data_IF_258580695018
#
_entry.id   IF_258580695018
#
_cell.length_a   1.000
_cell.length_b   1.000
_cell.length_c   1.000
_cell.angle_alpha   90.00
_cell.angle_beta   90.00
_cell.angle_gamma   90.00
#
_symmetry.space_group_name_H-M   'P 1'
#
loop_
_entity.id
_entity.type
_entity.pdbx_description
1 polymer ?
#
# COMPACT_ATOMS: atom_id res chain seq x y z
N UNK A 1 10.54 -7.72 -16.71
CA UNK A 1 9.95 -6.76 -16.24
C UNK A 1 10.53 -5.96 -14.89
N UNK A 2 10.78 -4.76 -14.50
CA UNK A 2 11.59 -3.68 -13.60
C UNK A 2 10.56 -2.80 -13.31
N UNK A 3 10.91 -2.58 -11.78
CA UNK A 3 9.65 -1.63 -10.49
C UNK A 3 10.49 -0.73 -10.32
N UNK A 4 10.51 0.61 -9.95
CA UNK A 4 11.19 1.10 -9.80
C UNK A 4 10.25 3.13 -9.28
N UNK A 5 11.08 3.48 -8.21
CA UNK A 5 10.71 4.87 -7.62
C UNK A 5 11.54 5.61 -7.94
N UNK A 6 11.51 7.26 -7.93
CA UNK A 6 11.75 8.33 -7.40
C UNK A 6 12.20 8.70 -6.54
N UNK A 7 11.49 8.52 -5.72
CA UNK A 7 11.61 8.41 -4.19
C UNK A 7 12.09 7.86 -3.18
N UNK A 8 12.57 6.60 -3.55
CA UNK A 8 13.05 5.75 -2.73
C UNK A 8 13.61 4.57 -3.26
N UNK A 9 14.73 3.84 -2.66
CA UNK A 9 15.32 2.38 -3.45
C UNK A 9 14.59 1.64 -2.86
N UNK A 10 14.92 0.02 -3.78
CA UNK A 10 14.61 -0.95 -3.27
C UNK A 10 15.49 -1.45 -1.52
N UNK A 11 14.78 -1.93 -0.63
CA UNK A 11 15.14 -2.05 0.20
C UNK A 11 15.44 -0.64 1.42
N UNK A 12 15.02 0.62 0.82
CA UNK A 12 16.04 1.87 1.75
C UNK A 12 14.16 2.10 2.42
N UNK A 13 14.78 3.66 2.88
CA UNK A 13 13.32 3.87 4.04
C UNK A 13 12.65 4.65 2.83
N UNK A 14 11.21 4.81 3.00
CA UNK A 14 10.22 5.16 2.27
C UNK A 14 10.33 7.14 3.14
N UNK A 15 10.35 8.08 2.23
CA UNK A 15 10.02 8.91 2.85
C UNK A 15 8.91 9.78 3.55
N UNK A 16 9.02 10.33 4.63
CA UNK A 16 7.59 10.33 5.85
C UNK A 16 6.64 10.90 4.52
N UNK A 17 6.59 11.76 3.61
CA UNK A 17 5.74 12.50 2.47
C UNK A 17 4.71 11.61 2.21
N UNK A 18 5.45 10.20 1.86
CA UNK A 18 4.35 9.48 1.59
C UNK A 18 3.92 8.54 2.96
N UNK A 19 3.89 8.62 3.65
CA UNK A 19 3.48 8.09 5.14
C UNK A 19 2.20 8.36 5.38
N UNK A 20 1.61 7.53 6.18
CA UNK A 20 0.29 8.14 6.23
C UNK A 20 0.47 8.73 8.20
N UNK A 21 1.47 7.70 8.57
CA UNK A 21 2.17 8.66 9.98
C UNK A 21 3.83 9.13 9.54
N UNK A 22 4.09 9.72 10.91
CA UNK A 22 5.86 10.18 10.85
C UNK A 22 5.85 10.14 11.98
N UNK A 23 7.33 9.95 12.72
CA UNK A 23 7.80 9.96 13.79
C UNK A 23 7.35 11.36 14.60
N UNK A 24 7.11 11.69 15.90
CA UNK A 24 6.99 12.90 16.28
C UNK A 24 6.71 12.19 18.15
N UNK A 25 5.99 13.06 18.94
CA UNK A 25 6.17 12.48 20.09
C UNK A 25 4.77 12.00 20.89
N UNK A 26 4.11 11.21 20.60
CA UNK A 26 4.73 9.50 19.69
C UNK A 26 4.57 9.52 18.36
N UNK A 27 3.35 10.17 17.67
CA UNK A 27 3.64 10.16 16.75
C UNK A 27 2.76 11.04 16.04
N UNK A 28 2.84 11.46 14.60
CA UNK A 28 1.63 12.41 14.35
C UNK A 28 1.67 12.18 12.69
N UNK A 29 0.34 12.67 12.49
CA UNK A 29 -0.14 12.56 10.56
C UNK A 29 1.06 12.85 9.82
N UNK A 30 0.81 12.16 8.67
CA UNK A 30 1.66 12.98 7.35
C UNK A 30 0.84 12.96 6.41
N UNK A 31 1.85 13.74 5.20
CA UNK A 31 0.89 14.16 4.30
C UNK A 31 0.20 13.06 3.20
N UNK A 32 0.72 11.48 3.34
CA UNK A 32 -0.20 10.46 2.74
C UNK A 32 0.41 10.68 0.76
N UNK A 33 1.16 11.30 0.76
CA UNK A 33 1.26 11.38 -0.76
C UNK A 33 1.42 9.48 -1.58
N UNK A 34 0.96 9.31 -2.26
CA UNK A 34 0.91 8.06 -3.15
C UNK A 34 2.71 8.17 -4.05
N UNK A 35 3.46 7.64 -3.90
CA UNK A 35 5.09 7.13 -4.68
C UNK A 35 5.00 7.43 -5.91
N UNK A 36 5.75 8.35 -6.60
CA UNK A 36 6.32 7.97 -7.87
C UNK A 36 6.54 6.01 -7.86
N UNK A 37 5.48 5.47 -8.82
CA UNK A 37 6.13 3.92 -9.52
C UNK A 37 6.40 4.20 -10.77
N UNK A 38 7.22 3.68 -11.24
CA UNK A 38 7.64 3.59 -13.10
C UNK A 38 7.62 1.66 -13.31
N UNK A 39 7.51 1.29 -14.53
CA UNK A 39 7.74 0.14 -14.54
C UNK A 39 7.82 -0.34 -16.53
N UNK A 40 8.63 -1.23 -16.61
CA UNK A 40 9.45 -1.54 -18.02
C UNK A 40 9.46 -2.78 -18.09
N UNK A 41 9.73 -3.09 -19.54
CA UNK A 41 10.34 -4.42 -19.57
C UNK A 41 9.02 -5.15 -19.40
N UNK A 42 7.61 -5.31 -19.67
CA UNK A 42 6.51 -6.02 -19.57
C UNK A 42 6.35 -6.72 -20.89
N UNK A 43 5.83 -8.16 -20.65
CA UNK A 43 5.89 -9.06 -21.94
C UNK A 43 5.06 -8.22 -22.87
N UNK A 44 5.17 -8.88 -24.13
CA UNK A 44 4.88 -7.89 -25.40
C UNK A 44 3.00 -8.05 -25.56
N UNK A 45 2.49 -9.43 -24.85
CA UNK A 45 0.97 -9.88 -24.50
C UNK A 45 0.67 -9.20 -23.53
N UNK A 46 1.29 -8.15 -23.06
CA UNK A 46 0.79 -7.34 -22.01
C UNK A 46 -0.26 -6.57 -22.31
N UNK A 47 -1.96 -6.16 -21.68
CA UNK A 47 -3.00 -6.01 -22.12
C UNK A 47 -3.80 -5.05 -20.77
N UNK A 48 -2.99 -5.37 -19.63
CA UNK A 48 -3.49 -4.08 -18.34
C UNK A 48 -2.20 -4.77 -17.28
N UNK A 49 -2.64 -3.67 -16.21
CA UNK A 49 -1.77 -4.19 -14.85
C UNK A 49 -2.79 -3.81 -13.93
N UNK A 50 -1.77 -4.60 -12.83
CA UNK A 50 -2.39 -4.75 -11.58
C UNK A 50 -1.53 -3.95 -10.93
N UNK A 51 -1.65 -2.93 -9.98
CA UNK A 51 -0.51 -2.67 -8.57
C UNK A 51 -0.92 -3.02 -7.24
N UNK A 52 -0.42 -3.48 -6.21
CA UNK A 52 -0.55 -4.04 -4.92
C UNK A 52 0.17 -3.25 -4.26
N UNK A 53 0.32 -2.95 -3.40
CA UNK A 53 1.14 -2.21 -1.62
C UNK A 53 0.59 -3.03 -0.55
N UNK A 54 1.33 -3.66 -0.22
CA UNK A 54 0.97 -4.85 1.23
C UNK A 54 2.68 -4.84 2.05
N UNK A 55 2.15 -4.74 3.51
CA UNK A 55 2.91 -4.91 4.72
C UNK A 55 2.78 -6.13 5.27
N UNK A 56 3.61 -7.25 5.10
CA UNK A 56 3.49 -8.53 5.78
C UNK A 56 3.75 -8.63 7.33
N UNK A 57 4.32 -7.67 7.77
CA UNK A 57 5.10 -7.56 8.97
C UNK A 57 3.81 -6.38 10.08
N UNK A 58 2.71 -6.70 9.85
CA UNK A 58 1.80 -6.12 10.67
C UNK A 58 1.42 -6.76 12.24
N UNK A 59 1.38 -6.44 13.45
CA UNK A 59 1.06 -7.40 14.67
C UNK A 59 -0.11 -8.28 14.38
N UNK A 60 0.10 -9.85 14.45
CA UNK A 60 -1.48 -10.21 14.23
C UNK A 60 -2.37 -10.00 15.17
N UNK A 61 -2.21 -9.24 16.11
CA UNK A 61 -2.70 -9.03 17.82
C UNK A 61 -2.26 -7.86 18.37
N UNK A 62 -3.72 -6.58 18.92
CA UNK A 62 -3.28 -4.83 19.41
C UNK A 62 -2.89 -5.03 20.44
N UNK A 63 -2.73 -6.05 21.41
CA UNK A 63 -2.68 -6.04 22.80
C UNK A 63 -2.11 -4.74 23.85
N UNK A 64 -0.42 -5.15 22.43
CA UNK A 64 0.47 -3.70 23.13
C UNK A 64 0.76 -2.90 22.15
N UNK A 65 -0.10 -2.73 20.79
CA UNK A 65 0.38 -1.92 19.41
C UNK A 65 -0.09 -0.39 20.46
N UNK A 66 0.47 0.58 20.01
CA UNK A 66 0.18 1.84 20.19
C UNK A 66 0.51 2.31 21.76
N UNK A 67 0.64 1.50 22.93
CA UNK A 67 0.68 1.48 24.34
C UNK A 67 1.98 2.42 25.08
N UNK A 68 1.83 3.18 25.57
CA UNK A 68 2.99 3.80 26.21
C UNK A 68 3.47 2.30 27.16
N UNK A 69 4.40 2.66 27.31
CA UNK A 69 5.30 1.79 28.36
C UNK A 69 5.38 -0.06 27.95
N UNK A 70 5.38 -0.36 26.86
CA UNK A 70 4.96 -1.17 26.29
C UNK A 70 5.49 -1.45 24.99
N UNK A 71 5.68 -2.67 24.29
CA UNK A 71 6.82 -2.88 23.08
C UNK A 71 6.22 -4.07 22.21
N UNK A 72 5.43 -4.16 21.15
CA UNK A 72 5.29 -4.99 20.26
C UNK A 72 5.99 -5.88 19.99
N UNK A 73 6.59 -7.05 20.10
CA UNK A 73 7.59 -7.97 19.57
C UNK A 73 7.68 -8.34 18.65
N UNK A 74 9.45 -7.91 18.29
CA UNK A 74 9.92 -8.46 16.85
C UNK A 74 9.31 -10.01 16.66
N UNK A 75 9.44 -10.90 16.98
CA UNK A 75 8.94 -12.03 17.43
C UNK A 75 7.13 -12.69 17.26
N UNK A 76 6.59 -12.11 17.49
CA UNK A 76 5.13 -12.39 17.28
C UNK A 76 4.59 -12.25 16.23
N UNK A 77 4.06 -13.11 15.62
CA UNK A 77 3.52 -13.83 14.43
C UNK A 77 2.76 -12.40 14.08
N UNK A 78 3.00 -12.77 12.51
CA UNK A 78 2.46 -11.07 11.34
C UNK A 78 1.71 -11.49 10.73
N UNK A 79 0.82 -10.82 10.25
CA UNK A 79 -0.20 -10.65 9.22
C UNK A 79 -0.16 -9.67 7.61
N UNK A 80 -0.50 -9.90 7.05
CA UNK A 80 -0.84 -8.61 5.78
C UNK A 80 -1.93 -7.76 5.85
N UNK A 81 -1.30 -6.57 5.89
CA UNK A 81 -2.02 -5.26 5.78
C UNK A 81 -2.00 -4.72 4.11
N UNK A 82 -2.92 -4.38 3.79
CA UNK A 82 -3.13 -4.00 2.97
C UNK A 82 -3.01 -2.04 2.60
N UNK A 83 -2.19 -2.00 1.49
CA UNK A 83 -1.90 -0.69 1.66
C UNK A 83 -2.70 0.09 0.37
N UNK A 84 -2.65 -0.30 -0.84
CA UNK A 84 -3.28 -0.14 -1.55
C UNK A 84 -3.42 -1.49 -2.92
N UNK A 85 -4.98 -0.98 -3.44
CA UNK A 85 -4.86 -2.36 -4.40
C UNK A 85 -5.42 -1.63 -5.61
N UNK A 86 -5.00 -1.50 -6.62
CA UNK A 86 -5.60 -0.88 -8.31
C UNK A 86 -5.65 -1.74 -9.15
N UNK A 87 -6.21 -2.16 -10.01
CA UNK A 87 -6.23 -2.71 -10.84
C UNK A 87 -6.77 -2.47 -12.46
N UNK A 88 -6.56 -3.02 -13.67
CA UNK A 88 -7.37 -2.46 -14.86
C UNK A 88 -6.69 -1.12 -14.99
N UNK A 89 -5.19 -1.21 -14.98
CA UNK A 89 -4.48 -0.30 -15.85
C UNK A 89 -4.17 -0.42 -16.97
N UNK A 90 -4.25 0.51 -17.58
CA UNK A 90 -4.01 0.43 -19.17
C UNK A 90 -2.51 0.04 -19.52
N UNK A 91 -2.65 -0.96 -20.30
CA UNK A 91 -1.36 -1.40 -20.84
C UNK A 91 -0.47 -0.54 -21.36
N UNK A 92 -0.71 0.92 -21.84
CA UNK A 92 0.07 2.24 -22.20
C UNK A 92 0.98 2.81 -21.04
N UNK A 93 0.04 2.30 -19.71
CA UNK A 93 0.54 3.18 -18.21
C UNK A 93 1.69 2.33 -18.31
N UNK A 94 3.11 3.16 -17.90
CA UNK A 94 4.55 2.84 -17.83
C UNK A 94 4.98 3.09 -16.26
N UNK A 95 4.06 4.39 -15.62
CA UNK A 95 4.16 5.36 -14.42
C UNK A 95 2.67 6.03 -14.31
N UNK A 96 3.36 6.00 -12.74
CA UNK A 96 2.42 6.80 -11.87
C UNK A 96 3.14 8.23 -11.15
N UNK A 97 3.06 9.10 -11.34
CA UNK A 97 3.85 9.94 -10.47
C UNK A 97 3.49 10.63 -9.22
N UNK A 98 4.18 10.78 -8.44
CA UNK A 98 4.28 10.77 -7.07
C UNK A 98 2.88 12.24 -6.88
N UNK A 99 2.00 11.75 -5.61
CA UNK A 99 0.97 11.77 -5.43
C UNK A 99 0.03 12.29 -6.23
N UNK A 100 -0.11 11.01 -7.11
CA UNK A 100 -1.12 11.74 -8.12
C UNK A 100 -2.40 10.26 -7.93
N UNK A 101 -1.97 9.55 -6.92
CA UNK A 101 -3.22 8.82 -6.53
C UNK A 101 -3.74 8.72 -4.89
N UNK A 102 -2.94 10.08 -4.15
CA UNK A 102 -3.24 10.33 -2.71
C UNK A 102 -2.59 11.54 -2.99
N UNK A 103 -2.94 12.53 -1.99
CA UNK A 103 -1.89 13.74 -1.99
C UNK A 103 -2.47 14.48 -0.77
N UNK A 104 -3.82 13.37 0.27
CA UNK A 104 -4.03 13.68 1.35
C UNK A 104 -4.27 12.38 2.01
N UNK A 105 -4.44 12.92 3.69
CA UNK A 105 -5.11 12.11 4.45
C UNK A 105 -6.77 12.33 4.27
N UNK A 106 -7.76 11.63 4.08
CA UNK A 106 -8.84 11.82 3.76
C UNK A 106 -10.09 10.97 4.50
N UNK A 107 -10.03 11.80 6.03
CA UNK A 107 -11.30 11.27 7.54
C UNK A 107 -12.27 10.24 6.60
N UNK A 108 -12.43 9.35 7.16
CA UNK A 108 -13.29 8.06 6.53
C UNK A 108 -13.09 7.65 5.24
N UNK A 109 -11.95 8.19 4.76
CA UNK A 109 -11.34 7.16 3.42
C UNK A 109 -12.06 8.13 2.24
N UNK A 110 -11.46 7.99 1.12
CA UNK A 110 -11.47 8.37 -0.23
C UNK A 110 -12.33 7.42 -0.80
N UNK A 111 -13.91 7.57 -1.27
CA UNK A 111 -14.43 7.43 -2.13
C UNK A 111 -14.54 6.99 -3.15
N UNK A 112 -13.54 7.72 -3.66
CA UNK A 112 -13.46 8.16 -5.42
C UNK A 112 -11.82 8.49 -5.75
N UNK A 113 -11.14 7.23 -5.29
CA UNK A 113 -9.54 7.43 -5.13
C UNK A 113 -9.38 8.01 -6.75
N UNK A 114 -8.14 8.67 -7.23
CA UNK A 114 -7.67 8.89 -8.37
C UNK A 114 -7.03 8.05 -8.82
N UNK A 115 -6.67 7.40 -10.22
CA UNK A 115 -6.00 6.47 -11.16
C UNK A 115 -6.39 6.76 -12.48
N UNK A 116 -4.78 6.34 -13.04
CA UNK A 116 -5.14 5.74 -14.75
C UNK A 116 -6.59 5.66 -15.38
N UNK A 117 -7.20 6.12 -16.68
CA UNK A 117 -8.29 6.27 -16.98
C UNK A 117 -8.88 4.67 -16.99
N UNK A 118 -9.92 3.94 -16.76
CA UNK A 118 -10.06 2.33 -16.57
C UNK A 118 -9.89 2.02 -15.73
N UNK A 119 -8.88 2.66 -14.86
CA UNK A 119 -8.43 1.53 -13.40
C UNK A 119 -10.08 1.45 -12.44
N UNK A 120 -9.59 0.79 -12.04
CA UNK A 120 -10.69 0.65 -10.40
C UNK A 120 -9.65 0.35 -9.52
N UNK A 121 -10.23 0.94 -7.86
CA UNK A 121 -9.18 0.50 -6.57
C UNK A 121 -9.99 -0.30 -5.57
N UNK A 122 -9.01 -1.24 -5.42
CA UNK A 122 -10.13 -2.12 -4.13
C UNK A 122 -9.74 -0.62 -2.58
N UNK A 123 -10.51 -1.72 -1.85
CA UNK A 123 -10.43 -1.46 -0.04
C UNK A 123 -8.96 -1.77 0.53
N UNK A 124 -8.63 -0.96 1.24
CA UNK A 124 -7.00 -1.24 1.78
C UNK A 124 -7.75 -1.22 3.34
N UNK A 125 -7.06 -1.81 4.22
CA UNK A 125 -7.02 -2.57 5.97
C UNK A 125 -7.17 -1.37 6.40
N UNK A 126 -7.31 -0.31 6.44
CA UNK A 126 -7.84 1.21 7.34
C UNK A 126 -8.99 1.42 7.48
N UNK A 127 -9.83 0.83 6.24
CA UNK A 127 -10.79 0.57 7.38
C UNK A 127 -11.44 -0.36 8.08
N UNK A 128 -10.44 -1.64 8.26
CA UNK A 128 -10.79 -2.35 9.48
C UNK A 128 -10.01 -1.34 10.23
N UNK A 129 -9.45 -1.10 9.95
CA UNK A 129 -8.33 -0.57 11.24
C UNK A 129 -9.24 0.49 12.18
N UNK A 130 -9.79 1.26 10.94
CA UNK A 130 -10.60 2.70 11.55
C UNK A 130 -11.90 2.36 12.26
N UNK A 131 -12.64 0.46 12.03
CA UNK A 131 -13.58 0.38 12.34
C UNK A 131 -14.29 0.89 14.07
N UNK A 132 -15.21 1.62 14.05
CA UNK A 132 -15.34 2.03 15.46
C UNK A 132 -15.01 3.72 15.87
N UNK A 133 -14.10 4.15 15.25
CA UNK A 133 -13.28 5.25 15.09
C UNK A 133 -14.81 6.00 14.75
N UNK A 134 -15.18 7.19 15.54
CA UNK A 134 -15.89 8.10 15.51
C UNK A 134 -15.68 8.92 14.03
N UNK A 135 -14.37 9.76 14.06
CA UNK A 135 -14.03 10.46 13.19
C UNK A 135 -13.58 9.70 11.95
N UNK A 136 -12.65 8.79 11.80
CA UNK A 136 -11.76 7.73 10.57
C UNK A 136 -13.03 7.09 10.30
N UNK A 137 -13.67 6.12 11.31
CA UNK A 137 -14.50 5.34 10.43
C UNK A 137 -15.18 5.36 9.08
N UNK A 138 -14.91 4.50 7.81
CA UNK A 138 -14.94 4.88 6.85
C UNK A 138 -14.56 3.43 6.10
N UNK A 139 -15.02 3.66 4.37
CA UNK A 139 -14.46 3.00 3.33
C UNK A 139 -13.40 3.39 2.70
N UNK A 140 -11.95 3.07 2.81
CA UNK A 140 -10.50 3.65 2.48
C UNK A 140 -10.52 3.23 1.28
N UNK A 141 -10.34 3.65 0.48
CA UNK A 141 -10.34 3.04 -1.19
C UNK A 141 -8.36 3.70 -1.47
N UNK A 142 -8.13 2.45 -2.46
CA UNK A 142 -6.69 3.44 -3.04
C UNK A 142 -5.35 3.34 -2.25
N UNK A 143 -4.57 4.25 -2.34
CA UNK A 143 -3.37 4.33 -1.72
C UNK A 143 -3.80 5.10 -0.18
N UNK A 144 -3.06 4.10 0.76
CA UNK A 144 -2.30 5.25 2.07
C UNK A 144 -1.89 4.58 2.56
N UNK A 145 -0.96 5.65 2.59
CA UNK A 145 1.11 4.82 3.33
C UNK A 145 1.16 4.42 4.85
N UNK A 146 2.66 4.26 5.07
CA UNK A 146 2.80 3.66 6.01
C UNK A 146 2.85 4.23 7.29
N UNK A 147 2.10 3.38 8.33
CA UNK A 147 2.23 3.89 9.82
C UNK A 147 1.77 2.75 10.83
N UNK A 148 3.03 2.08 10.73
CA UNK A 148 3.12 0.74 11.83
C UNK A 148 3.27 1.25 13.07
N UNK A 149 2.84 0.45 14.52
CA UNK A 149 2.69 1.19 15.29
C UNK A 149 4.31 1.64 16.02
N UNK A 150 3.69 2.73 16.07
CA UNK A 150 5.37 3.26 17.02
C UNK A 150 5.95 2.87 18.44
N UNK A 151 5.63 1.86 18.56
CA UNK A 151 5.63 0.83 19.43
C UNK A 151 6.43 -0.48 19.09
N UNK A 152 6.61 -0.84 18.30
CA UNK A 152 6.98 -1.93 17.20
C UNK A 152 8.34 -2.06 17.06
N UNK A 153 9.20 -3.09 17.67
CA UNK A 153 10.11 -3.78 17.71
C UNK A 153 10.83 -4.31 16.34
N UNK A 154 9.77 -4.05 15.30
CA UNK A 154 10.09 -4.91 13.73
C UNK A 154 10.22 -3.61 13.36
N UNK A 155 10.75 -3.88 12.33
CA UNK A 155 10.58 -2.58 11.30
C UNK A 155 9.99 -3.61 9.85
N UNK A 156 9.21 -2.54 9.43
CA UNK A 156 7.57 -3.14 8.47
C UNK A 156 8.19 -2.82 7.05
N UNK A 157 7.96 -3.77 6.20
CA UNK A 157 8.32 -4.09 4.64
C UNK A 157 6.97 -3.82 3.65
N UNK A 158 7.31 -2.88 2.95
CA UNK A 158 6.02 -2.14 2.39
C UNK A 158 6.36 -2.83 0.88
N UNK A 159 5.66 -3.88 0.09
CA UNK A 159 5.75 -4.75 -1.01
C UNK A 159 5.01 -3.96 -2.36
N UNK A 160 5.71 -3.17 -3.02
CA UNK A 160 4.83 -3.09 -3.81
C UNK A 160 5.22 -3.45 -5.35
N UNK A 161 3.95 -4.35 -5.66
CA UNK A 161 4.08 -5.22 -6.87
C UNK A 161 3.37 -4.58 -8.08
N UNK A 162 3.72 -4.37 -9.39
CA UNK A 162 3.09 -4.74 -10.22
C UNK A 162 2.93 -6.04 -11.36
N UNK A 163 1.78 -6.31 -11.46
CA UNK A 163 1.48 -7.99 -12.11
C UNK A 163 1.04 -6.83 -13.65
N UNK A 164 2.20 -7.63 -14.52
CA UNK A 164 1.46 -7.28 -16.41
C UNK A 164 0.62 -8.65 -16.43
N UNK A 165 -0.86 -8.65 -17.09
CA UNK A 165 -1.90 -9.52 -17.70
C UNK A 165 -1.41 -9.54 -18.77
N UNK A 166 -2.82 -10.54 -19.51
CA UNK A 166 -2.77 -10.97 -20.97
C UNK A 166 -4.67 -10.70 -20.93
N UNK A 167 -5.11 -10.29 -20.06
CA UNK A 167 -6.44 -9.72 -20.30
C UNK A 167 -6.12 -8.10 -20.32
N UNK A 168 -7.69 -7.60 -20.99
CA UNK A 168 -7.83 -5.81 -21.12
C UNK A 168 -8.06 -5.73 -19.52
N UNK A 169 -9.23 -6.34 -19.08
CA UNK A 169 -9.79 -6.23 -18.17
C UNK A 169 -10.20 -7.06 -17.06
N UNK A 170 -9.94 -7.03 -15.33
CA UNK A 170 -10.01 -8.22 -14.56
C UNK A 170 -11.78 -7.44 -14.05
N UNK A 171 -12.76 -8.42 -13.83
CA UNK A 171 -14.34 -8.39 -13.60
C UNK A 171 -14.16 -7.60 -12.14
N UNK A 172 -13.62 -6.93 -12.20
CA UNK A 172 -13.42 -6.30 -10.51
C UNK A 172 -14.23 -4.28 -10.59
N UNK A 173 -15.08 -4.31 -9.84
CA UNK A 173 -15.49 -2.59 -9.35
C UNK A 173 -14.69 -1.97 -8.12
N UNK A 174 -14.87 -0.51 -8.00
CA UNK A 174 -14.73 -0.13 -6.69
C UNK A 174 -15.00 -0.61 -5.47
N UNK A 175 -13.85 -0.60 -4.79
CA UNK A 175 -14.04 -1.41 -3.35
C UNK A 175 -13.55 -2.86 -4.08
N UNK A 176 -13.45 -3.32 -4.38
CA UNK A 176 -12.58 -4.80 -4.67
C UNK A 176 -11.61 -5.07 -2.96
N UNK A 177 -11.92 -6.31 -2.28
CA UNK A 177 -10.83 -7.00 -2.08
C UNK A 177 -9.35 -7.50 -2.38
N UNK A 178 -8.83 -7.82 -1.75
CA UNK A 178 -7.34 -8.67 -2.08
C UNK A 178 -7.63 -10.31 -2.45
N UNK A 179 -8.57 -10.47 -1.93
CA UNK A 179 -8.96 -11.82 -1.92
C UNK A 179 -9.92 -11.98 -3.50
N UNK A 180 -10.57 -11.17 -4.02
CA UNK A 180 -11.12 -10.74 -5.00
C UNK A 180 -10.38 -10.47 -6.31
N UNK A 181 -9.32 -9.98 -6.02
CA UNK A 181 -7.76 -9.44 -6.22
C UNK A 181 -7.42 -10.71 -7.42
N UNK A 182 -6.87 -11.52 -6.11
CA UNK A 182 -6.59 -13.03 -6.52
C UNK A 182 -6.76 -13.47 -7.18
N UNK A 183 -8.18 -14.06 -6.60
CA UNK A 183 -9.15 -14.73 -7.62
C UNK A 183 -9.51 -14.20 -9.21
N UNK A 184 -9.45 -12.99 -9.49
CA UNK A 184 -9.72 -12.26 -11.02
C UNK A 184 -8.45 -12.59 -11.72
N UNK A 185 -7.16 -12.54 -10.86
CA UNK A 185 -5.62 -12.32 -11.79
C UNK A 185 -5.41 -14.05 -11.67
N UNK A 186 -6.32 -14.95 -11.09
CA UNK A 186 -5.32 -15.91 -11.08
C UNK A 186 -5.43 -17.11 -12.86
N UNK A 187 -4.14 -17.26 -13.33
CA UNK A 187 -4.27 -17.59 -14.78
C UNK A 187 -3.83 -16.67 -15.79
N UNK A 188 -3.99 -15.09 -15.32
CA UNK A 188 -3.80 -14.10 -16.40
C UNK A 188 -2.19 -13.41 -15.75
N UNK A 189 -1.44 -13.91 -15.15
CA UNK A 189 -0.06 -12.83 -14.40
C UNK A 189 0.85 -13.63 -15.69
N UNK A 190 1.86 -12.60 -16.25
CA UNK A 190 2.29 -12.93 -17.50
C UNK A 190 3.56 -12.68 -16.73
N UNK A 191 4.12 -11.38 -15.87
CA UNK A 191 5.19 -11.25 -15.51
C UNK A 191 4.68 -10.28 -14.01
N UNK A 192 5.59 -10.56 -13.15
CA UNK A 192 5.64 -9.35 -11.93
C UNK A 192 7.03 -8.26 -12.29
N UNK A 193 6.75 -7.55 -11.03
CA UNK A 193 8.16 -7.12 -10.58
C UNK A 193 7.53 -6.42 -8.77
N UNK A 194 8.62 -6.54 -8.21
CA UNK A 194 8.68 -5.53 -6.72
C UNK A 194 9.57 -4.75 -6.60
N UNK A 195 8.87 -3.74 -5.71
CA UNK A 195 10.38 -2.66 -5.25
C UNK A 195 9.87 -2.71 -3.69
N UNK A 196 10.56 -3.12 -2.86
CA UNK A 196 10.10 -2.95 -1.10
C UNK A 196 10.66 -1.86 -0.78
N UNK A 197 10.13 -1.05 0.17
CA UNK A 197 9.93 0.11 0.69
C UNK A 197 10.26 -0.57 2.53
N UNK A 198 10.84 0.66 2.98
CA UNK A 198 10.78 0.09 4.54
C UNK A 198 10.31 1.15 5.55
N UNK A 199 10.13 1.42 6.46
CA UNK A 199 9.13 2.23 7.68
C UNK A 199 9.02 1.93 8.88
N UNK A 200 9.52 2.61 10.15
CA UNK A 200 9.42 2.84 11.26
C UNK A 200 8.93 3.92 11.63
N UNK A 201 7.70 3.76 12.61
CA UNK A 201 7.71 5.19 13.60
C UNK A 201 7.91 4.62 14.77
N UNK A 202 9.09 3.44 15.12
CA UNK A 202 9.51 3.81 16.68
C UNK A 202 11.01 3.98 16.21
N UNK A 203 11.72 5.16 16.97
CA UNK A 203 12.86 5.68 17.05
C UNK A 203 13.49 4.82 17.14
N UNK A 204 13.47 3.73 17.80
CA UNK A 204 14.88 2.85 18.36
C UNK A 204 15.25 1.65 16.95
N UNK A 205 14.58 1.71 15.69
CA UNK A 205 14.15 0.55 14.47
C UNK A 205 14.71 1.47 14.05
N UNK A 206 16.14 1.50 13.20
CA UNK A 206 16.43 1.93 12.14
C UNK A 206 15.56 1.69 11.19
N UNK A 207 14.76 2.22 10.42
CA UNK A 207 14.53 2.51 8.30
C UNK A 207 15.21 2.19 7.96
#
# INVERSE_FOLDING_TARGET
>A
MQLRSDNFGNGRPIPAEFAFGKQADPFALSDNLSPHLAWKDAPHATRSFVLTCIDPDVPSRGDDVNQAGRTVPADLPRVEFVHWLMANIPAECGELAAAACSDEIIPRGKCEPFGPPGSVQGVNDYTGWFAGDAEMSGEYLGYDGPCPPWNDALLHHYHFKVYALDVANLPLTEGFSLAALRAAMAGHVLAEAELVGTYSLNPAVAA
#
